data_IF_373103942816
#
_entry.id   IF_373103942816
#
_cell.length_a   1.000
_cell.length_b   1.000
_cell.length_c   1.000
_cell.angle_alpha   90.00
_cell.angle_beta   90.00
_cell.angle_gamma   90.00
#
_symmetry.space_group_name_H-M   'P 1'
#
loop_
_entity.id
_entity.type
_entity.pdbx_description
1 polymer ?
#
# COMPACT_ATOMS: atom_id res chain seq x y z
N UNK A 1 4.38 -2.12 14.46
CA UNK A 1 4.88 -2.20 13.22
C UNK A 1 5.67 -1.45 12.68
N UNK A 2 6.77 -0.63 12.68
CA UNK A 2 7.34 0.70 11.83
C UNK A 2 7.19 0.67 10.84
N UNK A 3 6.76 1.57 9.86
CA UNK A 3 7.32 1.36 8.67
C UNK A 3 8.47 1.89 8.25
N UNK A 4 9.49 0.85 7.85
CA UNK A 4 11.06 1.74 7.58
C UNK A 4 11.41 1.87 6.30
N UNK A 5 10.42 2.02 5.20
CA UNK A 5 10.69 2.41 4.16
C UNK A 5 9.49 1.79 2.86
N UNK A 6 9.69 2.56 2.11
CA UNK A 6 8.29 2.42 0.68
C UNK A 6 9.61 2.31 -0.19
N UNK A 7 8.77 1.58 -1.71
CA UNK A 7 9.84 2.11 -3.23
C UNK A 7 8.69 1.53 -4.07
N UNK A 8 8.66 2.33 -5.02
CA UNK A 8 7.36 1.91 -6.12
C UNK A 8 7.88 2.16 -7.71
N UNK A 9 8.00 1.29 -8.46
CA UNK A 9 8.42 1.07 -9.66
C UNK A 9 7.56 0.14 -10.54
N UNK A 10 8.07 0.17 -12.07
CA UNK A 10 6.62 -0.30 -13.10
C UNK A 10 6.18 -1.71 -13.13
N UNK A 11 7.33 -2.42 -12.13
CA UNK A 11 6.92 -3.91 -11.49
C UNK A 11 5.90 -3.99 -10.53
N UNK A 12 6.46 -3.42 -9.46
CA UNK A 12 5.69 -3.83 -8.31
C UNK A 12 6.00 -2.14 -7.09
N UNK A 13 5.50 -2.61 -6.08
CA UNK A 13 5.73 -1.61 -5.14
C UNK A 13 6.53 -2.66 -4.01
N UNK A 14 7.25 -1.85 -3.00
CA UNK A 14 8.00 -2.37 -1.63
C UNK A 14 7.46 -1.31 -0.29
N UNK A 15 7.20 -2.59 0.60
CA UNK A 15 6.73 -1.75 2.00
C UNK A 15 7.83 -2.86 2.87
N UNK A 16 8.80 -1.81 3.69
CA UNK A 16 9.65 -2.66 4.62
C UNK A 16 9.25 -2.15 5.89
N UNK A 17 9.25 -3.23 6.52
CA UNK A 17 8.67 -2.85 7.95
C UNK A 17 9.72 -3.63 9.09
N UNK A 18 9.86 -2.99 10.44
CA UNK A 18 10.70 -3.16 11.19
C UNK A 18 9.87 -4.11 12.59
N UNK A 19 10.01 -5.46 12.44
CA UNK A 19 9.62 -6.56 12.87
C UNK A 19 10.38 -7.31 13.68
N UNK A 20 10.38 -7.87 15.03
CA UNK A 20 11.03 -8.93 15.71
C UNK A 20 10.54 -10.04 15.32
N UNK A 21 9.08 -9.94 15.10
CA UNK A 21 8.43 -11.76 14.87
C UNK A 21 8.53 -12.03 13.54
N UNK A 22 8.42 -12.77 12.26
CA UNK A 22 7.98 -13.25 11.54
C UNK A 22 6.90 -12.78 11.35
N UNK A 23 6.14 -12.40 9.71
CA UNK A 23 5.42 -12.49 9.29
C UNK A 23 4.71 -13.42 9.17
N UNK A 24 3.49 -14.10 9.67
CA UNK A 24 3.00 -15.04 9.37
C UNK A 24 2.13 -14.93 8.22
N UNK A 25 2.38 -16.35 7.02
CA UNK A 25 2.25 -16.33 6.13
C UNK A 25 0.36 -16.02 5.75
N UNK A 26 -0.37 -17.09 6.71
CA UNK A 26 -1.92 -17.02 6.87
C UNK A 26 -2.23 -15.43 6.75
N UNK A 27 -1.64 -14.86 7.98
CA UNK A 27 -2.21 -13.67 7.92
C UNK A 27 -1.89 -12.84 6.56
N UNK A 28 -0.75 -12.92 5.99
CA UNK A 28 -0.53 -12.41 4.93
C UNK A 28 -1.52 -12.74 3.41
N UNK A 29 -2.15 -13.65 3.48
CA UNK A 29 -2.96 -13.91 2.61
C UNK A 29 -4.41 -13.37 3.15
N UNK A 30 -4.85 -13.15 4.27
CA UNK A 30 -5.90 -12.46 4.73
C UNK A 30 -6.01 -11.03 4.50
N UNK A 31 -4.91 -10.54 5.01
CA UNK A 31 -4.20 -9.05 4.34
C UNK A 31 -5.14 -8.75 2.99
N UNK A 32 -3.88 -9.87 2.12
CA UNK A 32 -4.18 -9.78 0.46
C UNK A 32 -5.60 -9.75 0.41
N UNK A 33 -6.45 -10.56 0.78
CA UNK A 33 -8.03 -10.71 0.57
C UNK A 33 -8.39 -9.27 0.72
N UNK A 34 -8.31 -8.60 2.23
CA UNK A 34 -8.56 -7.51 2.46
C UNK A 34 -8.38 -6.43 1.56
N UNK A 35 -7.02 -6.56 1.05
CA UNK A 35 -6.96 -5.32 0.73
C UNK A 35 -7.69 -5.45 -1.17
N UNK A 36 -7.91 -6.52 -1.65
CA UNK A 36 -8.50 -7.10 -2.93
C UNK A 36 -9.89 -6.45 -2.63
N UNK A 37 -10.67 -6.98 -1.63
CA UNK A 37 -11.75 -6.17 -1.24
C UNK A 37 -12.23 -5.04 -1.36
N UNK A 38 -11.30 -4.54 -0.68
CA UNK A 38 -11.35 -2.61 -0.46
C UNK A 38 -11.24 -2.04 -1.82
N UNK A 39 -10.12 -2.96 -2.27
CA UNK A 39 -9.72 -1.92 -3.98
C UNK A 39 -10.70 -2.48 -4.49
N UNK A 40 -11.75 -3.54 -5.02
CA UNK A 40 -13.11 -3.98 -5.50
C UNK A 40 -14.05 -2.76 -5.19
N UNK A 41 -14.13 -1.93 -3.69
CA UNK A 41 -15.20 -1.03 -3.52
C UNK A 41 -15.25 0.00 -4.14
N UNK A 42 -14.19 0.28 -5.30
CA UNK A 42 -14.52 1.26 -6.35
C UNK A 42 -14.33 2.75 -5.07
N UNK A 43 -13.73 2.62 -4.27
CA UNK A 43 -14.02 4.08 -3.57
C UNK A 43 -13.42 5.45 -4.20
N UNK A 44 -12.98 6.28 -4.02
CA UNK A 44 -12.95 7.63 -4.46
C UNK A 44 -11.52 8.13 -3.71
N UNK A 45 -10.59 8.46 -4.72
CA UNK A 45 -9.48 8.67 -3.85
C UNK A 45 -9.26 10.44 -4.01
N UNK A 46 -9.02 11.33 -2.99
CA UNK A 46 -9.21 12.13 -3.25
C UNK A 46 -7.24 13.22 -2.85
N UNK A 47 -7.34 13.45 -3.64
CA UNK A 47 -5.50 14.35 -3.01
C UNK A 47 -6.26 16.14 -3.12
N UNK A 48 -5.42 16.77 -1.92
CA UNK A 48 -6.09 18.28 -1.97
C UNK A 48 -4.62 18.74 -0.69
N UNK A 49 -4.46 20.23 -0.84
CA UNK A 49 -3.66 20.63 0.02
C UNK A 49 -3.89 20.75 1.15
N UNK A 50 -3.06 20.43 2.01
CA UNK A 50 -3.76 20.41 3.89
C UNK A 50 -3.72 21.78 4.49
N UNK A 51 -4.47 22.29 5.05
CA UNK A 51 -5.45 23.44 5.69
C UNK A 51 -4.46 23.96 6.63
N UNK A 52 -3.40 23.35 6.97
CA UNK A 52 -2.14 23.72 7.75
C UNK A 52 -1.20 23.86 6.86
N UNK A 53 -1.02 23.63 5.63
CA UNK A 53 0.53 24.40 4.77
C UNK A 53 -0.11 23.60 3.36
N UNK A 54 -0.37 25.10 2.27
CA UNK A 54 -0.54 24.39 1.37
C UNK A 54 0.41 23.86 0.43
N UNK A 55 1.46 23.92 0.80
CA UNK A 55 2.62 23.59 -0.18
C UNK A 55 2.88 21.44 0.54
N UNK A 56 1.77 21.33 1.73
CA UNK A 56 1.53 19.62 1.68
C UNK A 56 0.93 19.10 1.08
N UNK A 57 0.50 18.42 0.38
CA UNK A 57 -0.21 17.71 -0.37
C UNK A 57 -1.41 16.61 0.44
N UNK A 58 -2.43 16.40 0.71
CA UNK A 58 -3.19 15.13 1.33
C UNK A 58 -3.83 13.73 0.51
N UNK A 59 -3.28 13.18 0.73
CA UNK A 59 -4.00 11.63 0.26
C UNK A 59 -4.96 11.46 1.03
N UNK A 60 -6.55 11.14 0.37
CA UNK A 60 -7.55 10.40 0.72
C UNK A 60 -8.16 9.81 0.39
N UNK A 61 -8.57 8.62 0.92
CA UNK A 61 -9.66 7.54 0.86
C UNK A 61 -10.30 6.46 1.56
N UNK A 62 -11.80 6.87 1.46
CA UNK A 62 -12.41 6.35 2.15
C UNK A 62 -11.97 6.74 3.81
N UNK A 63 -11.94 6.21 5.28
CA UNK A 63 -11.25 6.69 6.50
C UNK A 63 -10.02 6.82 6.68
N UNK A 64 -9.34 6.65 5.40
CA UNK A 64 -7.71 6.61 5.21
C UNK A 64 -7.46 8.04 5.02
N UNK A 65 -6.30 8.69 5.47
CA UNK A 65 -5.72 9.97 5.35
C UNK A 65 -4.33 9.93 5.42
N UNK A 66 -3.29 10.83 4.54
CA UNK A 66 -1.81 10.50 4.86
C UNK A 66 -1.46 11.97 3.95
N UNK A 67 -0.02 12.62 4.54
CA UNK A 67 0.41 13.08 3.39
C UNK A 67 0.99 12.27 2.49
N UNK A 68 1.18 12.65 1.03
CA UNK A 68 1.49 12.05 0.11
C UNK A 68 1.51 12.94 -1.21
N UNK A 69 3.12 13.32 -1.84
CA UNK A 69 3.47 13.83 -2.96
C UNK A 69 2.96 12.97 -4.50
N UNK A 70 3.11 12.12 -4.08
CA UNK A 70 2.95 10.98 -5.62
C UNK A 70 2.30 11.54 -6.62
N UNK A 71 1.96 10.65 -7.54
CA UNK A 71 1.02 10.69 -8.56
C UNK A 71 -0.31 9.34 -8.30
N UNK A 72 -1.44 9.85 -8.45
CA UNK A 72 -2.72 8.97 -7.86
C UNK A 72 -3.95 8.75 -8.59
N UNK A 73 -4.29 7.62 -8.75
CA UNK A 73 -5.50 7.19 -9.21
C UNK A 73 -6.43 7.91 -8.65
N UNK A 74 -7.39 8.51 -9.06
CA UNK A 74 -9.11 8.67 -8.80
C UNK A 74 -10.12 7.80 -7.87
N UNK A 75 -9.83 6.43 -8.61
CA UNK A 75 -10.63 5.12 -8.22
C UNK A 75 -9.92 3.90 -7.39
N UNK A 76 -10.30 3.55 -6.51
CA UNK A 76 -9.45 2.49 -5.99
C UNK A 76 -9.51 1.08 -7.39
N UNK A 77 -10.45 1.12 -8.21
CA UNK A 77 -10.78 0.08 -8.86
C UNK A 77 -9.76 0.41 -10.06
N UNK A 78 -9.14 1.48 -10.26
CA UNK A 78 -8.46 1.72 -11.31
C UNK A 78 -6.73 1.02 -11.31
N UNK A 79 -6.64 0.84 -9.56
CA UNK A 79 -5.71 -0.39 -8.93
C UNK A 79 -5.21 -1.49 -9.94
N UNK A 80 -6.28 -2.39 -9.90
CA UNK A 80 -6.48 -3.40 -10.33
C UNK A 80 -6.46 -4.59 -9.17
N UNK A 81 -6.47 -5.62 -9.68
CA UNK A 81 -6.26 -6.81 -8.51
C UNK A 81 -4.77 -6.96 -8.37
N UNK A 82 -4.40 -7.49 -6.82
CA UNK A 82 -3.14 -7.54 -6.51
C UNK A 82 -2.90 -8.87 -5.69
N UNK A 83 -1.64 -8.93 -5.75
CA UNK A 83 -0.83 -10.14 -4.97
C UNK A 83 0.49 -9.52 -3.72
N UNK A 84 0.11 -9.87 -2.94
CA UNK A 84 1.46 -10.07 -1.56
C UNK A 84 2.51 -10.83 -1.67
N UNK A 85 3.41 -10.55 -1.76
CA UNK A 85 4.47 -11.68 -1.18
C UNK A 85 5.51 -11.11 -0.09
N UNK A 86 6.14 -12.00 0.43
CA UNK A 86 7.04 -11.60 2.21
C UNK A 86 8.20 -11.72 1.14
N UNK A 87 9.33 -11.25 1.48
CA UNK A 87 10.93 -11.55 1.47
C UNK A 87 11.48 -10.78 2.68
N UNK A 88 12.54 -11.98 3.47
CA UNK A 88 13.35 -11.85 4.15
C UNK A 88 14.18 -10.69 3.91
N UNK A 89 14.58 -9.52 5.10
CA UNK A 89 15.41 -8.63 4.56
C UNK A 89 16.75 -8.84 5.67
N UNK A 90 16.59 -9.87 6.28
CA UNK A 90 17.64 -10.02 7.49
C UNK A 90 16.57 -9.97 8.88
N UNK A 91 17.57 -10.49 10.09
CA UNK A 91 16.56 -10.22 11.26
C UNK A 91 16.44 -8.84 11.48
N UNK A 92 15.44 -8.65 11.90
CA UNK A 92 14.35 -7.68 13.15
C UNK A 92 13.73 -6.95 11.73
N UNK A 93 13.85 -7.28 10.09
CA UNK A 93 13.17 -6.50 9.10
C UNK A 93 12.48 -7.61 7.97
N UNK A 94 11.36 -7.41 7.99
CA UNK A 94 10.25 -7.64 6.98
C UNK A 94 10.02 -6.73 5.87
N UNK A 95 9.59 -7.76 4.60
CA UNK A 95 9.34 -6.90 3.43
C UNK A 95 8.18 -7.15 2.72
N UNK A 96 7.16 -6.81 2.37
CA UNK A 96 5.82 -7.11 1.34
C UNK A 96 6.02 -6.21 0.46
N UNK A 97 6.45 -7.25 -0.54
CA UNK A 97 5.98 -6.67 -1.96
C UNK A 97 4.86 -6.79 -2.85
N UNK A 98 4.01 -6.06 -3.00
CA UNK A 98 3.29 -5.90 -4.01
C UNK A 98 3.07 -6.05 -5.23
N UNK A 99 2.10 -7.12 -5.88
CA UNK A 99 2.16 -6.75 -7.52
C UNK A 99 1.01 -6.92 -7.84
N UNK A 100 0.88 -6.39 -9.35
CA UNK A 100 0.02 -6.17 -10.13
C UNK A 100 -0.33 -7.66 -10.61
N UNK A 101 -1.63 -7.93 -10.88
CA UNK A 101 -2.04 -9.45 -11.32
C UNK A 101 -2.30 -9.37 -13.08
N UNK A 102 -1.56 -9.69 -13.61
CA UNK A 102 -2.05 -9.26 -14.92
C UNK A 102 -3.34 -9.30 -15.35
N UNK A 103 -4.14 -8.85 -15.97
CA UNK A 103 -5.30 -9.63 -16.53
C UNK A 103 -4.92 -10.21 -17.98
N UNK A 104 -4.91 -11.29 -18.24
CA UNK A 104 -4.87 -12.36 -19.23
C UNK A 104 -5.78 -12.04 -20.50
#
# INVERSE_FOLDING_TARGET
MERLGTNVDNKKDRSDYGSQEKLNPEKLVEVEKLCNDFISKSKEIRTYPSTSNENIRVWECDNIKMFCGGTHVKNTSEIGKIRLKRENKGAGKERVETYLVESN
#
